data_IF_953536693368
#
_entry.id   IF_953536693368
#
_cell.length_a   1.000
_cell.length_b   1.000
_cell.length_c   1.000
_cell.angle_alpha   90.00
_cell.angle_beta   90.00
_cell.angle_gamma   90.00
#
_symmetry.space_group_name_H-M   'P 1'
#
loop_
_entity.id
_entity.type
_entity.pdbx_description
1 polymer ?
#
# COMPACT_ATOMS: atom_id res chain seq x y z
N UNK A 1 -0.28 15.48 -7.93
CA UNK A 1 -0.95 15.12 -7.19
C UNK A 1 -2.16 14.68 -8.60
N UNK A 2 -2.47 13.69 -9.05
CA UNK A 2 -3.33 13.19 -10.09
C UNK A 2 -4.04 12.35 -9.22
N UNK A 3 -6.13 12.61 -9.38
CA UNK A 3 -6.92 11.98 -8.51
C UNK A 3 -7.24 11.41 -9.91
N UNK A 4 -7.78 9.70 -9.63
CA UNK A 4 -8.22 9.04 -11.09
C UNK A 4 -9.62 8.43 -10.04
N UNK A 5 -10.64 7.94 -11.00
CA UNK A 5 -11.69 7.05 -10.99
C UNK A 5 -10.60 4.99 -11.07
N UNK A 6 -10.71 4.49 -10.05
CA UNK A 6 -10.03 2.72 -10.48
C UNK A 6 -11.21 2.47 -10.73
N UNK A 7 -11.26 1.28 -11.23
CA UNK A 7 -12.08 0.44 -11.32
C UNK A 7 -11.79 -0.76 -10.06
N UNK A 8 -12.21 -1.30 -9.21
CA UNK A 8 -11.82 -1.80 -7.76
C UNK A 8 -12.66 -3.97 -8.48
N UNK A 9 -11.48 -3.96 -8.35
CA UNK A 9 -11.84 -5.69 -8.55
C UNK A 9 -11.75 -6.46 -6.96
N UNK A 10 -12.61 -7.66 -6.73
CA UNK A 10 -12.15 -8.81 -5.85
C UNK A 10 -12.30 -10.17 -5.63
N UNK A 11 -11.53 -11.14 -6.49
CA UNK A 11 -10.94 -12.31 -6.43
C UNK A 11 -11.90 -12.23 -7.99
N UNK A 12 -11.37 -11.31 -9.01
CA UNK A 12 -11.03 -11.06 -10.23
C UNK A 12 -12.84 -10.79 -10.88
N UNK A 13 -13.78 -10.63 -9.81
CA UNK A 13 -15.46 -9.94 -9.80
C UNK A 13 -15.08 -8.49 -9.62
N UNK A 14 -15.32 -7.55 -10.49
CA UNK A 14 -15.55 -5.91 -10.82
C UNK A 14 -16.85 -6.02 -9.23
N UNK A 15 -15.97 -5.04 -8.64
CA UNK A 15 -17.47 -4.53 -6.89
C UNK A 15 -17.24 -3.23 -7.37
N UNK A 16 -17.22 -2.46 -8.21
CA UNK A 16 -17.25 -0.75 -8.67
C UNK A 16 -16.23 -0.02 -8.75
N UNK A 17 -16.21 1.09 -8.53
CA UNK A 17 -15.21 2.12 -8.79
C UNK A 17 -14.88 2.65 -7.37
N UNK A 18 -13.77 3.56 -6.93
CA UNK A 18 -13.17 3.73 -6.04
C UNK A 18 -12.30 5.02 -6.62
N UNK A 19 -11.73 5.83 -5.63
CA UNK A 19 -11.00 7.11 -5.80
C UNK A 19 -9.44 6.66 -5.51
N UNK A 20 -8.92 6.70 -6.27
CA UNK A 20 -7.41 6.64 -6.59
C UNK A 20 -6.28 7.88 -6.24
N UNK A 21 -5.14 8.04 -5.77
CA UNK A 21 -4.29 9.17 -6.08
C UNK A 21 -3.17 8.39 -6.53
N UNK A 22 -2.30 8.96 -7.24
CA UNK A 22 -0.94 8.37 -7.96
C UNK A 22 -0.90 6.81 -8.39
N UNK A 23 -2.27 6.65 -8.18
CA UNK A 23 -2.11 5.03 -8.69
C UNK A 23 -2.98 3.91 -7.80
N UNK A 24 -3.04 4.73 -6.33
CA UNK A 24 -3.05 3.68 -4.69
C UNK A 24 -4.46 4.12 -4.66
N UNK A 25 -5.68 3.24 -4.33
CA UNK A 25 -6.82 3.15 -4.20
C UNK A 25 -6.67 3.47 -2.93
N UNK A 26 -7.70 4.94 -2.31
CA UNK A 26 -7.66 5.53 -0.83
C UNK A 26 -8.40 3.87 -0.26
N UNK A 27 -7.83 4.40 1.23
CA UNK A 27 -7.97 3.35 2.04
C UNK A 27 -9.20 3.61 2.77
N UNK A 28 -9.88 2.39 3.53
CA UNK A 28 -11.39 2.75 4.34
C UNK A 28 -12.32 3.17 3.11
N UNK A 29 -12.20 3.18 2.07
CA UNK A 29 -13.75 3.34 1.27
C UNK A 29 -14.39 2.26 0.85
N UNK A 30 -15.90 2.63 1.55
CA UNK A 30 -16.94 1.81 1.45
C UNK A 30 -17.39 1.70 0.22
N UNK A 31 -17.77 2.88 -0.35
CA UNK A 31 -18.65 2.85 -1.35
C UNK A 31 -18.29 4.09 -2.35
N UNK A 32 -18.74 4.10 -3.81
CA UNK A 32 -18.62 5.21 -4.53
C UNK A 32 -19.68 5.15 -5.17
N UNK A 33 -20.53 6.19 -5.46
CA UNK A 33 -21.45 6.50 -7.12
C UNK A 33 -20.91 7.68 -7.38
N UNK A 34 -21.59 7.44 -8.66
CA UNK A 34 -20.76 7.64 -9.82
C UNK A 34 -22.08 8.47 -10.78
N UNK A 35 -22.46 9.63 -10.74
CA UNK A 35 -23.42 10.26 -11.11
C UNK A 35 -23.18 10.94 -12.46
N UNK A 36 -23.56 10.70 -13.77
CA UNK A 36 -23.72 11.09 -14.91
C UNK A 36 -25.06 11.45 -15.36
N UNK A 37 -25.13 12.78 -15.38
CA UNK A 37 -26.46 12.56 -16.49
C UNK A 37 -26.23 14.22 -17.33
N UNK A 38 -26.77 13.45 -18.53
CA UNK A 38 -26.15 14.17 -19.88
C UNK A 38 -26.29 15.45 -20.11
N UNK A 39 -26.66 16.62 -19.15
CA UNK A 39 -26.44 17.76 -19.09
C UNK A 39 -26.10 18.49 -17.41
N UNK A 40 -26.00 17.30 -16.72
CA UNK A 40 -24.80 17.46 -15.09
C UNK A 40 -23.53 18.02 -15.17
N UNK A 41 -23.02 18.41 -14.15
CA UNK A 41 -21.77 18.15 -13.92
C UNK A 41 -21.36 16.61 -13.33
N UNK A 42 -20.34 15.93 -13.66
CA UNK A 42 -20.35 14.69 -13.58
C UNK A 42 -20.03 15.15 -11.68
N UNK A 43 -20.68 13.67 -11.09
CA UNK A 43 -20.28 13.85 -9.68
C UNK A 43 -19.60 12.71 -9.15
N UNK A 44 -18.83 12.27 -8.25
CA UNK A 44 -18.50 11.41 -7.58
C UNK A 44 -18.73 11.37 -6.15
N UNK A 45 -19.15 10.57 -5.54
CA UNK A 45 -19.60 10.82 -3.92
C UNK A 45 -19.12 9.43 -3.63
N UNK A 46 -17.96 9.67 -2.61
CA UNK A 46 -17.25 8.56 -1.62
C UNK A 46 -17.84 8.73 -0.25
N UNK A 47 -17.72 7.46 0.11
CA UNK A 47 -18.28 7.35 1.43
C UNK A 47 -16.83 6.20 1.95
N UNK A 48 -16.50 6.80 2.86
CA UNK A 48 -15.08 6.58 3.95
C UNK A 48 -15.52 6.02 5.34
N UNK A 49 -14.91 4.77 5.61
CA UNK A 49 -15.26 4.34 7.01
C UNK A 49 -14.07 4.86 7.91
N UNK A 50 -14.48 5.87 8.49
CA UNK A 50 -13.72 6.32 9.52
C UNK A 50 -13.69 6.27 10.91
N UNK A 51 -12.36 5.99 11.60
CA UNK A 51 -12.29 5.64 13.06
C UNK A 51 -11.83 7.07 13.82
N UNK A 52 -11.80 6.68 14.89
CA UNK A 52 -11.64 8.29 16.05
C UNK A 52 -10.73 8.84 16.07
N UNK A 53 -9.52 8.36 15.01
CA UNK A 53 -8.59 8.85 14.91
C UNK A 53 -8.55 10.05 13.81
N UNK A 54 -9.45 9.69 12.99
CA UNK A 54 -9.92 10.21 11.94
C UNK A 54 -11.01 11.27 11.72
N UNK A 55 -11.61 10.94 13.04
CA UNK A 55 -12.88 12.23 13.16
C UNK A 55 -12.95 13.50 13.38
N UNK A 56 -11.70 13.70 14.19
CA UNK A 56 -10.90 15.21 14.04
C UNK A 56 -10.07 15.54 13.04
N UNK A 57 -9.41 14.69 12.38
CA UNK A 57 -8.46 14.69 11.49
C UNK A 57 -8.97 14.82 9.73
N UNK A 58 -8.25 16.20 9.52
CA UNK A 58 -8.54 15.86 8.03
C UNK A 58 -7.91 14.72 7.12
N UNK A 59 -8.92 14.08 6.65
CA UNK A 59 -8.45 12.95 5.81
C UNK A 59 -6.99 12.93 4.68
N UNK A 60 -5.95 12.51 5.62
CA UNK A 60 -4.59 12.87 5.51
C UNK A 60 -4.27 11.35 4.44
N UNK A 61 -4.62 11.69 2.58
CA UNK A 61 -3.93 10.50 1.64
C UNK A 61 -2.49 10.38 2.05
N UNK A 62 -2.27 9.65 2.68
CA UNK A 62 -0.45 9.20 2.95
C UNK A 62 -0.33 7.94 1.43
N UNK A 63 0.96 8.62 0.87
CA UNK A 63 0.69 8.04 -0.56
C UNK A 63 2.18 7.23 -0.72
N UNK A 64 3.13 7.68 0.74
CA UNK A 64 3.98 6.38 0.85
C UNK A 64 3.50 5.47 1.87
N UNK A 65 3.43 4.29 0.76
CA UNK A 65 3.97 2.74 1.78
C UNK A 65 5.13 2.92 1.74
N UNK A 66 5.54 3.56 3.50
CA UNK A 66 6.40 3.00 3.70
C UNK A 66 6.73 1.69 4.39
N UNK A 67 7.20 1.06 3.01
CA UNK A 67 7.90 -0.34 2.97
C UNK A 67 8.89 -0.20 4.01
N UNK A 68 8.53 -0.17 5.98
CA UNK A 68 9.25 0.49 6.80
C UNK A 68 10.73 -0.12 6.16
N UNK A 69 11.55 0.98 5.92
CA UNK A 69 12.80 0.80 5.24
C UNK A 69 13.90 0.69 5.93
N UNK A 70 13.53 1.16 7.40
CA UNK A 70 14.07 0.16 8.53
C UNK A 70 13.88 -1.43 8.86
N UNK A 71 12.83 -1.97 8.88
CA UNK A 71 12.61 -3.45 8.54
C UNK A 71 13.49 -3.96 6.85
N UNK A 72 13.34 -3.14 6.18
CA UNK A 72 13.80 -4.25 4.53
C UNK A 72 15.49 -3.95 5.19
N UNK A 73 16.16 -2.62 5.39
CA UNK A 73 17.46 -2.81 5.68
C UNK A 73 18.53 -3.81 7.06
N UNK A 74 17.68 -3.98 8.07
CA UNK A 74 17.42 -4.75 9.48
C UNK A 74 17.26 -6.28 8.65
N UNK A 75 16.62 -6.41 7.34
CA UNK A 75 16.52 -8.02 7.02
C UNK A 75 17.99 -8.10 6.11
N UNK A 76 18.35 -7.17 5.11
CA UNK A 76 19.25 -7.27 4.05
C UNK A 76 20.55 -7.07 5.48
N UNK A 77 20.69 -6.24 6.19
CA UNK A 77 22.40 -6.49 7.65
C UNK A 77 22.08 -8.30 7.77
N UNK A 78 20.69 -8.43 8.35
CA UNK A 78 21.01 -9.96 9.35
C UNK A 78 21.12 -11.12 7.98
N UNK A 79 21.07 -10.85 7.05
CA UNK A 79 21.35 -11.69 5.97
C UNK A 79 22.63 -11.97 5.30
N UNK A 80 23.62 -10.89 5.57
CA UNK A 80 24.89 -10.19 5.25
C UNK A 80 25.49 -11.26 6.53
N UNK A 81 25.13 -11.03 7.49
CA UNK A 81 25.65 -11.56 9.12
C UNK A 81 25.79 -12.74 8.81
N UNK A 82 24.59 -13.23 8.59
CA UNK A 82 24.09 -14.88 8.41
C UNK A 82 25.31 -15.73 7.06
N UNK A 83 25.69 -14.99 6.01
CA UNK A 83 26.36 -15.66 5.01
C UNK A 83 27.59 -15.32 5.57
N UNK A 84 27.92 -14.58 6.06
CA UNK A 84 29.57 -14.29 6.89
C UNK A 84 29.55 -15.12 7.88
N UNK A 85 28.43 -15.26 8.63
CA UNK A 85 28.89 -16.52 9.50
C UNK A 85 29.06 -18.01 9.11
N UNK A 86 27.99 -18.66 8.03
CA UNK A 86 28.12 -19.53 7.42
C UNK A 86 29.51 -19.64 6.28
N UNK A 87 30.17 -18.76 6.03
CA UNK A 87 31.18 -18.78 5.04
C UNK A 87 32.26 -18.89 6.08
N UNK A 88 32.95 -18.55 7.37
CA UNK A 88 33.68 -18.80 7.91
C UNK A 88 33.78 -20.06 8.68
N UNK A 89 32.38 -20.74 9.11
CA UNK A 89 32.17 -22.11 9.79
C UNK A 89 32.82 -22.69 8.05
N UNK A 90 32.40 -22.80 7.08
CA UNK A 90 32.87 -23.86 5.79
C UNK A 90 34.31 -23.62 6.09
N UNK A 91 34.93 -22.39 6.17
CA UNK A 91 36.27 -22.30 6.11
C UNK A 91 37.11 -22.68 6.85
N UNK A 92 36.62 -23.03 8.23
CA UNK A 92 37.41 -23.62 9.52
C UNK A 92 37.12 -24.78 9.49
N UNK A 93 36.36 -25.33 8.28
CA UNK A 93 36.42 -26.85 8.35
C UNK A 93 36.88 -27.25 7.66
N UNK A 94 37.82 -26.67 6.38
CA UNK A 94 38.47 -27.44 5.25
C UNK A 94 39.65 -27.35 5.95
N UNK A 95 39.78 -26.27 6.79
CA UNK A 95 41.60 -25.98 7.33
C UNK A 95 41.62 -26.92 8.42
N UNK A 96 40.53 -27.60 9.12
CA UNK A 96 41.21 -28.52 10.19
C UNK A 96 40.79 -29.55 10.11
N UNK A 97 40.08 -30.19 8.42
CA UNK A 97 40.75 -31.41 8.16
C UNK A 97 41.81 -31.61 7.56
#
# INVERSE_FOLDING_TARGET
MKFQVAKVYRYGRFMGYGIAVDGNLIDGQVSTTVDTDAKGIPLITAVFNMNNEHAENQITIRLDDEVDSQKVDLIKKAVAEAAACNYRTVVNSVIKG
#
